data_IF_061459038593
#
_entry.id   IF_061459038593
#
_cell.length_a   1.000
_cell.length_b   1.000
_cell.length_c   1.000
_cell.angle_alpha   90.00
_cell.angle_beta   90.00
_cell.angle_gamma   90.00
#
_symmetry.space_group_name_H-M   'P 1'
#
loop_
_entity.id
_entity.type
_entity.pdbx_description
1 polymer ?
#
# COMPACT_ATOMS: atom_id res chain seq x y z
N UNK A 1 -61.94 -36.63 30.90
CA UNK A 1 -60.25 -36.66 31.00
C UNK A 1 -59.60 -36.80 29.24
N UNK A 2 -59.01 -36.09 29.15
CA UNK A 2 -58.10 -35.87 27.62
C UNK A 2 -56.80 -34.90 27.86
N UNK A 3 -56.27 -34.70 29.31
CA UNK A 3 -55.17 -33.97 29.27
C UNK A 3 -54.03 -34.65 28.68
N UNK A 4 -53.80 -36.27 29.26
CA UNK A 4 -52.55 -36.96 28.98
C UNK A 4 -52.30 -37.11 27.79
N UNK A 5 -53.08 -36.93 26.29
CA UNK A 5 -52.80 -37.21 25.09
C UNK A 5 -51.98 -36.04 24.71
N UNK A 6 -52.28 -35.19 25.06
CA UNK A 6 -51.20 -33.93 24.68
C UNK A 6 -49.98 -33.43 25.66
N UNK A 7 -49.54 -34.43 27.11
CA UNK A 7 -48.46 -34.31 27.49
C UNK A 7 -47.20 -34.40 26.86
N UNK A 8 -46.99 -35.72 26.23
CA UNK A 8 -46.12 -36.16 25.05
C UNK A 8 -45.35 -35.06 24.21
N UNK A 9 -46.62 -34.68 23.77
CA UNK A 9 -45.82 -33.55 22.20
C UNK A 9 -45.41 -31.87 22.78
N UNK A 10 -45.73 -31.68 24.33
CA UNK A 10 -45.08 -30.91 25.33
C UNK A 10 -43.77 -31.22 25.69
N UNK A 11 -43.52 -32.59 26.31
CA UNK A 11 -42.28 -32.92 26.79
C UNK A 11 -41.12 -33.65 26.11
N UNK A 12 -41.36 -33.10 24.88
CA UNK A 12 -40.26 -33.66 23.60
C UNK A 12 -39.31 -32.14 23.45
N UNK A 13 -38.39 -31.91 24.44
CA UNK A 13 -38.03 -30.70 23.80
C UNK A 13 -36.61 -31.55 23.33
N UNK A 14 -35.96 -32.66 22.88
CA UNK A 14 -35.04 -33.60 22.36
C UNK A 14 -34.78 -33.11 21.07
N UNK A 15 -34.18 -31.97 21.33
CA UNK A 15 -32.79 -31.49 20.34
C UNK A 15 -32.67 -32.21 18.83
N UNK A 16 -33.11 -32.42 18.11
CA UNK A 16 -32.85 -33.09 16.85
C UNK A 16 -31.73 -32.19 16.23
N UNK A 17 -30.97 -32.03 17.19
CA UNK A 17 -29.24 -31.50 16.03
C UNK A 17 -28.87 -32.57 14.83
N UNK A 18 -29.56 -33.29 13.59
CA UNK A 18 -29.27 -33.73 13.08
C UNK A 18 -27.88 -33.06 11.84
N UNK A 19 -26.93 -32.97 12.24
CA UNK A 19 -25.71 -32.30 11.91
C UNK A 19 -25.75 -32.25 9.92
N UNK A 20 -26.00 -32.30 9.37
CA UNK A 20 -25.48 -32.89 7.81
C UNK A 20 -24.39 -31.93 7.51
N UNK A 21 -23.23 -32.44 7.57
CA UNK A 21 -21.65 -32.43 7.08
C UNK A 21 -21.40 -30.70 6.83
N UNK A 22 -22.26 -30.01 6.90
CA UNK A 22 -21.75 -28.43 5.82
C UNK A 22 -20.37 -27.94 6.72
N UNK A 23 -20.49 -27.64 7.90
CA UNK A 23 -20.18 -26.61 8.86
C UNK A 23 -18.20 -26.72 9.24
N UNK A 24 -17.23 -27.74 8.36
CA UNK A 24 -16.52 -28.34 8.40
C UNK A 24 -15.59 -27.18 7.09
N UNK A 25 -16.51 -27.45 5.64
CA UNK A 25 -15.53 -26.71 4.79
C UNK A 25 -16.11 -25.23 5.15
N UNK A 26 -17.10 -24.76 5.61
CA UNK A 26 -17.35 -23.36 5.59
C UNK A 26 -16.71 -22.23 6.56
N UNK A 27 -16.68 -22.94 7.79
CA UNK A 27 -15.50 -23.03 8.95
C UNK A 27 -14.01 -22.73 8.28
N UNK A 28 -13.59 -24.06 7.44
CA UNK A 28 -12.29 -24.28 6.49
C UNK A 28 -12.15 -23.50 5.44
N UNK A 29 -13.27 -22.57 4.46
CA UNK A 29 -12.69 -21.59 3.85
C UNK A 29 -12.91 -20.15 4.70
N UNK A 30 -13.24 -19.78 5.81
CA UNK A 30 -13.64 -18.36 5.91
C UNK A 30 -12.18 -18.62 7.20
N UNK A 31 -11.60 -19.41 7.26
CA UNK A 31 -10.02 -19.66 7.87
C UNK A 31 -9.32 -19.38 6.92
N UNK A 32 -9.50 -19.80 5.98
CA UNK A 32 -8.27 -20.60 4.51
C UNK A 32 -8.29 -19.53 4.05
N UNK A 33 -9.61 -18.46 3.54
CA UNK A 33 -9.24 -17.46 2.55
C UNK A 33 -8.44 -16.70 3.10
N UNK A 34 -8.67 -16.13 4.38
CA UNK A 34 -7.77 -14.80 5.07
C UNK A 34 -6.28 -15.30 5.07
N UNK A 35 -5.65 -16.73 5.35
CA UNK A 35 -4.89 -17.27 5.02
C UNK A 35 -4.16 -17.19 4.11
N UNK A 36 -5.12 -17.60 2.98
CA UNK A 36 -4.73 -17.95 1.51
C UNK A 36 -4.19 -16.14 0.92
N UNK A 37 -5.07 -15.33 1.47
CA UNK A 37 -4.73 -13.83 0.95
C UNK A 37 -4.20 -13.34 1.21
N UNK A 38 -3.93 -13.51 2.84
CA UNK A 38 -2.22 -12.97 3.24
C UNK A 38 -1.04 -13.28 2.87
N UNK A 39 -1.08 -14.87 2.75
CA UNK A 39 0.17 -15.65 2.85
C UNK A 39 0.38 -15.50 1.04
N UNK A 40 -0.79 -14.83 0.25
CA UNK A 40 -0.37 -14.48 -1.63
C UNK A 40 0.02 -13.17 -1.29
N UNK A 41 -0.83 -12.08 -0.34
CA UNK A 41 -0.22 -11.29 -0.79
C UNK A 41 0.89 -10.60 0.08
N UNK A 42 1.44 -11.41 0.66
CA UNK A 42 3.32 -11.81 1.13
C UNK A 42 4.07 -12.38 0.57
N UNK A 43 3.90 -13.42 -0.60
CA UNK A 43 4.58 -13.78 -1.62
C UNK A 43 4.82 -13.70 -2.60
N UNK A 44 3.24 -12.87 -3.04
CA UNK A 44 3.35 -11.72 -4.61
C UNK A 44 4.32 -10.09 -4.20
N UNK A 45 4.25 -9.99 -2.88
CA UNK A 45 5.01 -8.81 -2.77
C UNK A 45 6.51 -9.14 -2.21
N UNK A 46 6.86 -10.38 -2.15
CA UNK A 46 8.20 -10.93 -1.98
C UNK A 46 9.15 -11.08 -3.38
N UNK A 47 8.18 -11.77 -4.32
CA UNK A 47 8.68 -12.08 -5.90
C UNK A 47 8.47 -10.26 -6.68
N UNK A 48 7.29 -9.66 -6.12
CA UNK A 48 7.38 -8.28 -7.13
C UNK A 48 8.73 -7.59 -6.39
N UNK A 49 8.98 -7.80 -5.17
CA UNK A 49 10.12 -7.15 -4.91
C UNK A 49 11.84 -7.98 -5.18
N UNK A 50 11.63 -8.98 -5.71
CA UNK A 50 12.82 -9.57 -6.00
C UNK A 50 13.15 -9.02 -7.41
N UNK A 51 11.59 -9.44 -8.35
CA UNK A 51 11.94 -8.79 -9.96
C UNK A 51 12.10 -7.38 -10.11
N UNK A 52 11.38 -6.29 -9.25
CA UNK A 52 11.24 -5.24 -9.71
C UNK A 52 12.44 -4.41 -8.61
N UNK A 53 12.84 -5.10 -7.36
CA UNK A 53 14.51 -4.51 -6.79
C UNK A 53 15.31 -4.77 -7.91
N UNK A 54 15.23 -5.58 -8.31
CA UNK A 54 16.31 -5.65 -9.59
C UNK A 54 16.75 -4.23 -10.56
N UNK A 55 15.77 -3.48 -10.53
CA UNK A 55 16.31 -1.99 -11.53
C UNK A 55 15.13 -0.95 -11.05
N UNK A 56 16.32 0.15 -10.34
CA UNK A 56 15.37 1.58 -10.74
C UNK A 56 16.74 2.57 -10.18
N UNK A 57 17.86 2.03 -10.03
CA UNK A 57 18.82 2.84 -9.79
C UNK A 57 19.93 3.30 -11.13
N UNK A 58 18.80 4.12 -11.67
CA UNK A 58 18.78 5.12 -12.87
C UNK A 58 17.70 5.92 -13.39
N UNK A 59 17.50 6.37 -12.55
CA UNK A 59 16.73 7.94 -11.89
C UNK A 59 17.27 8.94 -11.79
N UNK A 60 17.43 9.72 -13.11
CA UNK A 60 17.91 10.93 -13.57
C UNK A 60 17.36 11.60 -12.35
N UNK A 61 17.58 12.15 -11.23
CA UNK A 61 17.59 12.94 -10.45
C UNK A 61 16.57 14.42 -10.43
N UNK A 62 15.36 13.90 -10.35
CA UNK A 62 14.63 14.98 -10.41
C UNK A 62 13.35 14.76 -8.59
N UNK A 63 13.78 15.14 -7.60
CA UNK A 63 12.95 15.40 -6.46
C UNK A 63 13.07 15.98 -5.37
N UNK A 64 14.28 16.33 -5.00
CA UNK A 64 14.83 17.32 -4.13
C UNK A 64 15.20 16.83 -2.76
N UNK A 65 15.36 17.70 -1.92
CA UNK A 65 15.86 18.81 -1.46
C UNK A 65 17.17 19.39 -1.28
N UNK A 66 17.51 20.50 -2.42
CA UNK A 66 18.81 21.00 -1.94
C UNK A 66 20.37 20.08 -2.10
N UNK A 67 21.67 21.12 -2.85
CA UNK A 67 22.85 21.13 -2.27
C UNK A 67 23.44 19.53 -3.53
N UNK A 68 24.75 19.81 -4.20
CA UNK A 68 25.49 20.85 -4.11
C UNK A 68 25.94 20.02 -5.87
N UNK A 69 25.35 21.06 -6.87
CA UNK A 69 26.31 21.90 -7.61
C UNK A 69 25.53 22.37 -8.67
N UNK A 70 24.35 23.37 -8.07
CA UNK A 70 24.10 24.48 -9.12
C UNK A 70 25.54 25.44 -9.09
N UNK A 71 26.18 25.11 -10.62
CA UNK A 71 26.90 25.92 -11.07
C UNK A 71 26.67 27.29 -10.76
N UNK A 72 27.72 28.42 -9.85
CA UNK A 72 27.45 29.90 -9.66
C UNK A 72 28.30 30.10 -10.86
N UNK A 73 27.70 31.41 -11.46
CA UNK A 73 29.10 32.47 -11.96
C UNK A 73 28.91 33.58 -10.96
N UNK A 74 29.54 34.78 -11.25
CA UNK A 74 29.61 36.19 -10.67
C UNK A 74 28.92 36.58 -12.04
N UNK A 75 28.19 38.12 -11.62
CA UNK A 75 27.99 38.81 -12.53
C UNK A 75 29.23 39.60 -13.03
N UNK A 76 29.11 39.79 -14.11
CA UNK A 76 30.25 40.93 -15.12
C UNK A 76 30.17 42.08 -14.74
N UNK A 77 28.38 42.59 -14.36
CA UNK A 77 28.05 44.03 -14.38
C UNK A 77 28.15 44.13 -12.68
N UNK A 78 28.22 43.70 -11.43
CA UNK A 78 27.83 43.70 -10.28
C UNK A 78 28.67 42.72 -9.73
N UNK A 79 29.38 42.13 -9.70
CA UNK A 79 30.35 40.90 -9.20
C UNK A 79 29.64 39.94 -8.25
N UNK A 80 28.15 39.90 -7.87
CA UNK A 80 27.18 39.44 -7.32
C UNK A 80 27.20 38.24 -7.89
N UNK A 81 27.15 36.79 -7.08
CA UNK A 81 27.18 35.58 -7.31
C UNK A 81 25.95 35.01 -7.72
N UNK A 82 25.55 34.67 -8.54
CA UNK A 82 24.24 34.17 -9.33
C UNK A 82 24.04 32.74 -9.71
N UNK A 83 23.07 31.92 -10.45
CA UNK A 83 23.13 30.36 -10.84
C UNK A 83 23.26 30.64 -12.55
N UNK A 84 24.18 30.20 -12.43
CA UNK A 84 24.72 29.90 -14.18
C UNK A 84 23.84 29.71 -15.07
N UNK A 85 22.79 29.41 -14.94
CA UNK A 85 21.52 29.40 -15.85
C UNK A 85 20.76 30.69 -15.72
N UNK A 86 21.02 31.75 -14.88
CA UNK A 86 20.52 32.72 -14.83
C UNK A 86 20.47 33.72 -16.32
N UNK A 87 19.68 33.82 -17.08
CA UNK A 87 19.47 34.98 -17.92
C UNK A 87 19.89 36.06 -17.80
N UNK A 88 19.48 36.39 -16.57
CA UNK A 88 19.42 38.13 -15.89
C UNK A 88 19.88 38.34 -14.42
N UNK A 89 20.65 39.12 -14.27
CA UNK A 89 21.01 39.31 -12.66
C UNK A 89 19.69 40.06 -11.64
N UNK A 90 19.66 39.11 -10.31
CA UNK A 90 18.13 39.72 -9.64
C UNK A 90 18.94 41.29 -8.79
N UNK A 91 19.95 41.43 -9.02
CA UNK A 91 20.67 42.94 -8.31
C UNK A 91 20.78 43.79 -9.63
N UNK A 92 21.45 43.40 -10.33
CA UNK A 92 21.74 44.55 -11.45
C UNK A 92 20.76 45.15 -12.22
N UNK A 93 19.54 44.07 -12.54
CA UNK A 93 19.10 43.87 -13.30
C UNK A 93 19.65 43.74 -14.93
N UNK A 94 20.82 43.62 -15.21
CA UNK A 94 20.94 43.42 -16.23
C UNK A 94 20.87 42.35 -17.05
N UNK A 95 20.96 41.97 -18.32
CA UNK A 95 20.43 40.51 -19.08
C UNK A 95 22.32 39.69 -19.39
N UNK A 96 22.61 38.64 -19.16
CA UNK A 96 23.02 37.89 -19.11
C UNK A 96 23.07 36.37 -20.25
N UNK A 97 23.10 36.61 -21.34
CA UNK A 97 22.42 35.98 -22.19
C UNK A 97 23.34 35.19 -22.83
#
# INVERSE_FOLDING_TARGET
MRLERLLPWVLMPNIAMAGGGGGGIVLGLIIFLPILVWGFIKLWKFWFQMIFGGSNRTFVQQGGPHSLVQATKDCPYCAEPILAKARKCKHCGSDLG
#
